data_IF_210430258694
#
_entry.id   IF_210430258694
#
_cell.length_a   1.000
_cell.length_b   1.000
_cell.length_c   1.000
_cell.angle_alpha   90.00
_cell.angle_beta   90.00
_cell.angle_gamma   90.00
#
_symmetry.space_group_name_H-M   'P 1'
#
loop_
_entity.id
_entity.type
_entity.pdbx_description
1 polymer ?
#
# COMPACT_ATOMS: atom_id res chain seq x y z
N UNK A 1 -27.55 18.93 9.19
CA UNK A 1 -26.08 18.71 8.27
C UNK A 1 -26.47 17.45 7.54
N UNK A 2 -26.18 17.75 6.25
CA UNK A 2 -26.23 16.47 5.40
C UNK A 2 -24.69 15.80 5.21
N UNK A 3 -24.30 14.66 5.79
CA UNK A 3 -23.44 14.02 5.42
C UNK A 3 -23.38 13.75 3.94
N UNK A 4 -21.93 14.42 3.78
CA UNK A 4 -21.64 14.24 2.02
C UNK A 4 -21.68 12.32 2.35
N UNK A 5 -22.42 11.50 1.96
CA UNK A 5 -21.87 10.31 2.03
C UNK A 5 -20.71 9.97 0.81
N UNK A 6 -19.51 9.38 0.93
CA UNK A 6 -18.64 8.86 0.08
C UNK A 6 -19.06 8.11 -1.26
N UNK A 7 -18.84 8.35 -1.95
CA UNK A 7 -20.18 7.44 -2.87
C UNK A 7 -18.85 6.51 -3.87
N UNK A 8 -17.34 6.84 -3.26
CA UNK A 8 -16.44 5.88 -4.02
C UNK A 8 -16.33 5.12 -2.54
N UNK A 9 -16.37 3.62 -2.98
CA UNK A 9 -16.46 2.54 -1.92
C UNK A 9 -14.57 2.14 -1.80
N UNK A 10 -14.28 2.03 -0.05
CA UNK A 10 -12.89 2.05 -0.06
C UNK A 10 -12.16 0.92 -0.78
N UNK A 11 -12.49 0.14 -0.84
CA UNK A 11 -12.06 -1.02 -2.59
C UNK A 11 -12.08 -0.37 -3.76
N UNK A 12 -11.82 0.65 -3.72
CA UNK A 12 -11.49 1.70 -4.93
C UNK A 12 -9.77 2.09 -5.08
N UNK A 13 -9.27 2.13 -3.80
CA UNK A 13 -7.76 2.56 -3.58
C UNK A 13 -6.80 1.55 -3.10
N UNK A 14 -5.38 2.13 -3.49
CA UNK A 14 -4.35 1.20 -3.31
C UNK A 14 -4.02 1.21 -2.27
N UNK A 15 -3.82 0.48 -1.21
CA UNK A 15 -3.15 0.41 -0.02
C UNK A 15 -2.06 1.05 0.52
N UNK A 16 -0.82 0.18 -0.85
CA UNK A 16 0.41 1.21 -0.61
C UNK A 16 0.79 2.32 -1.32
N UNK A 17 0.02 2.88 -1.99
CA UNK A 17 0.23 3.89 -2.23
C UNK A 17 -1.39 5.28 -2.46
N UNK A 18 -2.48 4.68 -2.16
CA UNK A 18 -3.56 5.58 -1.86
C UNK A 18 -4.17 5.94 -2.97
N UNK A 19 -3.29 5.77 -4.58
CA UNK A 19 -3.93 5.61 -5.77
C UNK A 19 -5.25 5.36 -5.91
N UNK A 20 -6.36 5.67 -6.67
CA UNK A 20 -7.44 5.08 -7.22
C UNK A 20 -7.01 3.62 -8.23
N UNK A 21 -8.09 2.99 -7.68
CA UNK A 21 -7.64 1.46 -9.07
C UNK A 21 -9.34 1.36 -9.76
N UNK A 22 -8.87 1.41 -10.63
CA UNK A 22 -10.09 0.84 -11.97
C UNK A 22 -10.01 -0.89 -11.60
N UNK A 23 -11.14 -1.19 -11.50
CA UNK A 23 -11.47 -2.87 -11.49
C UNK A 23 -10.44 -3.58 -11.62
N UNK A 24 -10.32 -4.14 -13.36
CA UNK A 24 -8.99 -4.75 -14.26
C UNK A 24 -7.38 -4.81 -13.38
N UNK A 25 -7.27 -3.86 -12.78
CA UNK A 25 -5.60 -3.21 -12.16
C UNK A 25 -5.89 -3.66 -10.44
N UNK A 26 -7.11 -4.21 -9.86
CA UNK A 26 -7.37 -4.46 -8.40
C UNK A 26 -6.38 -5.75 -8.18
N UNK A 27 -5.92 -5.80 -7.69
CA UNK A 27 -5.68 -7.45 -7.01
C UNK A 27 -5.55 -7.46 -4.97
N UNK A 28 -5.67 -8.74 -4.93
CA UNK A 28 -5.73 -9.22 -3.43
C UNK A 28 -4.83 -8.67 -2.87
N UNK A 29 -4.48 -8.60 -1.57
CA UNK A 29 -3.52 -8.42 -0.71
C UNK A 29 -3.17 -10.32 -0.14
N UNK A 30 -1.90 -10.28 -0.93
CA UNK A 30 -1.13 -11.43 -0.98
C UNK A 30 0.03 -11.64 0.45
N UNK A 31 0.26 -13.05 0.90
CA UNK A 31 1.29 -13.48 2.18
C UNK A 31 2.37 -12.51 0.82
N UNK A 32 2.78 -12.77 0.10
CA UNK A 32 3.68 -12.20 -0.57
C UNK A 32 3.67 -10.55 -1.16
N UNK A 33 2.96 -9.96 -0.76
CA UNK A 33 2.75 -8.75 -0.52
C UNK A 33 2.35 -7.88 0.40
N UNK A 34 2.65 -8.65 1.59
CA UNK A 34 2.43 -8.40 3.20
C UNK A 34 3.76 -8.51 3.69
N UNK A 35 4.69 -9.95 2.94
CA UNK A 35 5.88 -10.12 3.17
C UNK A 35 6.71 -9.01 2.65
N UNK A 36 6.48 -9.18 1.53
CA UNK A 36 7.56 -7.28 0.65
C UNK A 36 7.32 -6.10 1.38
N UNK A 37 6.01 -6.29 1.49
CA UNK A 37 5.31 -4.80 1.79
C UNK A 37 6.30 -4.56 3.40
N UNK A 38 6.42 -5.73 4.37
CA UNK A 38 7.53 -5.59 5.34
C UNK A 38 8.79 -5.31 5.40
N UNK A 39 9.26 -6.22 4.12
CA UNK A 39 10.61 -6.20 3.72
C UNK A 39 11.45 -4.87 3.68
N UNK A 40 10.28 -4.04 2.96
CA UNK A 40 10.33 -2.68 1.97
C UNK A 40 10.72 -1.73 3.15
N UNK A 41 9.31 -1.25 3.45
CA UNK A 41 9.20 -0.19 4.24
C UNK A 41 9.23 -0.30 6.27
N UNK A 42 9.56 -1.69 6.25
CA UNK A 42 10.15 -1.90 7.95
C UNK A 42 8.59 -1.74 8.63
N UNK A 43 7.56 -1.39 7.94
CA UNK A 43 6.06 -1.96 8.55
C UNK A 43 5.12 -3.23 8.22
N UNK A 44 4.26 -3.65 9.20
CA UNK A 44 3.45 -4.28 9.20
C UNK A 44 2.45 -3.61 8.47
N UNK A 45 2.31 -4.19 7.09
CA UNK A 45 0.46 -3.87 6.01
C UNK A 45 -0.38 -3.76 7.13
N UNK A 46 -0.64 -3.17 7.60
CA UNK A 46 -1.90 -2.57 8.88
C UNK A 46 -3.05 -3.76 9.07
N UNK A 47 -3.95 -3.24 10.02
CA UNK A 47 -5.26 -3.63 10.38
C UNK A 47 -6.41 -4.42 9.66
N UNK A 48 -5.58 -5.22 8.76
CA UNK A 48 -6.96 -5.56 7.45
C UNK A 48 -8.26 -6.28 8.35
N UNK A 49 -7.80 -6.45 9.87
CA UNK A 49 -9.19 -6.75 10.18
C UNK A 49 -10.20 -5.37 11.12
N UNK A 50 -9.92 -4.11 10.28
CA UNK A 50 -10.85 -3.38 10.90
C UNK A 50 -11.77 -2.97 9.87
N UNK A 51 -12.81 -3.00 9.79
CA UNK A 51 -13.76 -2.50 8.75
C UNK A 51 -13.93 -1.63 8.17
N UNK A 52 -13.14 0.01 8.75
CA UNK A 52 -12.72 1.08 8.37
C UNK A 52 -11.73 1.17 8.10
N UNK A 53 -10.98 -0.14 7.55
CA UNK A 53 -9.35 -0.43 6.96
C UNK A 53 -9.73 -1.45 5.90
N UNK A 54 -10.95 -1.10 5.00
CA UNK A 54 -11.15 -2.16 4.18
C UNK A 54 -10.56 -1.78 2.60
N UNK A 55 -9.62 -1.51 2.70
CA UNK A 55 -8.89 -1.51 1.48
C UNK A 55 -8.14 -2.47 1.46
N UNK A 56 -8.52 -3.86 0.90
CA UNK A 56 -8.43 -4.80 1.02
C UNK A 56 -7.23 -5.01 -0.60
N UNK A 57 -7.15 -4.35 -1.59
CA UNK A 57 -6.67 -4.08 -2.69
C UNK A 57 -5.28 -2.64 -2.69
N UNK A 58 -4.77 -4.24 -3.31
CA UNK A 58 -3.69 -3.25 -3.77
C UNK A 58 -3.10 -2.99 -5.54
N UNK A 59 -3.29 -1.72 -6.35
CA UNK A 59 -3.06 -1.99 -7.81
C UNK A 59 -2.38 -2.84 -8.09
N UNK A 60 -2.18 -3.03 -9.00
CA UNK A 60 -1.08 -4.25 -9.99
C UNK A 60 0.32 -3.39 -10.24
N UNK A 61 0.47 -2.57 -10.19
CA UNK A 61 1.64 -1.52 -10.66
C UNK A 61 2.55 -1.41 -8.78
N UNK A 62 1.43 -1.41 -7.67
CA UNK A 62 2.73 -1.91 -6.80
C UNK A 62 3.06 -3.31 -6.49
N UNK A 63 2.47 -4.38 -6.89
CA UNK A 63 2.54 -5.37 -6.62
C UNK A 63 3.98 -5.62 -7.70
N UNK A 64 3.78 -5.26 -8.77
CA UNK A 64 5.08 -5.57 -9.93
C UNK A 64 6.36 -4.78 -9.21
N UNK A 65 6.13 -3.47 -8.91
CA UNK A 65 7.19 -2.85 -8.27
C UNK A 65 8.02 -3.69 -7.25
N UNK A 66 6.72 -4.14 -6.40
CA UNK A 66 7.33 -4.54 -4.90
C UNK A 66 8.30 -6.00 -5.69
N UNK A 67 7.72 -6.88 -6.61
CA UNK A 67 8.01 -7.90 -6.96
C UNK A 67 9.38 -7.98 -8.14
N UNK A 68 9.68 -6.26 -8.70
CA UNK A 68 11.17 -6.15 -8.78
C UNK A 68 11.62 -5.66 -8.04
N UNK A 69 11.53 -4.88 -7.31
CA UNK A 69 12.45 -4.99 -6.05
C UNK A 69 12.69 -6.24 -5.42
N UNK A 70 12.45 -6.69 -5.01
CA UNK A 70 12.67 -8.20 -4.48
C UNK A 70 13.27 -9.26 -5.35
N UNK A 71 13.08 -9.17 -6.75
CA UNK A 71 14.24 -9.60 -7.45
C UNK A 71 16.01 -8.99 -7.84
N UNK A 72 15.42 -8.04 -6.88
CA UNK A 72 17.03 -6.54 -7.18
C UNK A 72 16.98 -6.13 -8.53
N UNK A 73 16.19 -6.36 -9.24
CA UNK A 73 15.99 -5.93 -11.03
C UNK A 73 15.52 -4.26 -10.92
N UNK A 74 14.93 -4.07 -9.40
CA UNK A 74 14.56 -2.46 -9.31
C UNK A 74 15.32 -1.55 -7.52
N UNK A 75 16.03 -0.82 -8.17
CA UNK A 75 16.43 -0.21 -7.27
C UNK A 75 15.91 -0.03 -5.54
N UNK A 76 14.57 0.59 -6.09
CA UNK A 76 13.81 1.76 -5.14
C UNK A 76 12.57 1.44 -5.90
N UNK A 77 11.26 1.53 -5.10
CA UNK A 77 10.39 1.54 -5.39
C UNK A 77 10.00 3.50 -5.48
N UNK A 78 8.98 4.05 -6.50
CA UNK A 78 9.13 5.33 -6.82
C UNK A 78 8.95 6.17 -5.42
N UNK A 79 8.67 5.53 -4.49
CA UNK A 79 8.18 6.13 -3.24
C UNK A 79 9.14 5.68 -2.08
N UNK A 80 9.34 6.11 -1.21
CA UNK A 80 10.15 5.87 0.46
C UNK A 80 9.52 5.73 1.53
N UNK A 81 8.00 6.27 1.49
CA UNK A 81 7.16 6.20 2.68
C UNK A 81 5.89 5.37 2.13
N UNK A 82 4.94 4.47 2.46
CA UNK A 82 3.74 4.37 2.33
C UNK A 82 2.50 5.09 2.78
N UNK A 83 1.87 4.98 1.93
CA UNK A 83 0.27 5.55 2.25
C UNK A 83 0.11 4.91 3.89
N UNK A 84 -0.78 6.15 4.69
CA UNK A 84 -0.64 5.94 6.28
C UNK A 84 -2.10 6.18 6.25
N UNK A 85 -2.81 4.94 6.48
CA UNK A 85 -4.33 4.62 6.52
C UNK A 85 -4.54 4.92 8.10
N UNK A 86 -5.48 6.20 8.31
CA UNK A 86 -5.76 6.57 9.71
C UNK A 86 -7.49 6.31 9.69
N UNK A 87 -8.15 5.56 10.82
CA UNK A 87 -9.53 6.22 10.89
C UNK A 87 -10.04 7.06 10.72
N UNK A 88 -11.20 7.15 9.76
CA UNK A 88 -11.58 8.72 9.20
C UNK A 88 -12.58 9.15 10.51
N UNK A 89 -12.07 10.11 11.17
CA UNK A 89 -12.48 11.32 11.77
C UNK A 89 -13.31 12.37 11.34
N UNK A 90 -14.87 12.41 11.06
CA UNK A 90 -16.15 12.83 10.22
C UNK A 90 -15.17 13.63 9.00
N UNK A 91 -15.19 13.02 7.95
CA UNK A 91 -15.43 13.39 6.73
C UNK A 91 -14.87 15.03 6.16
N UNK A 92 -14.07 15.99 7.18
CA UNK A 92 -13.64 17.23 6.90
C UNK A 92 -12.07 17.28 6.25
N UNK A 93 -11.43 16.23 6.46
CA UNK A 93 -9.90 16.34 6.52
C UNK A 93 -9.53 15.31 6.15
N UNK A 94 -9.70 14.79 4.44
CA UNK A 94 -8.98 13.81 3.74
C UNK A 94 -7.78 15.23 2.58
N UNK A 95 -6.86 15.17 3.98
CA UNK A 95 -5.45 15.74 3.70
C UNK A 95 -4.63 14.91 2.85
N UNK A 96 -4.65 15.67 1.70
CA UNK A 96 -3.20 14.57 0.45
C UNK A 96 -2.31 15.12 1.68
N UNK A 97 -0.98 14.24 1.89
CA UNK A 97 -0.17 14.64 2.37
C UNK A 97 1.23 14.74 1.57
N UNK A 98 1.82 15.88 1.79
CA UNK A 98 3.01 16.52 0.86
C UNK A 98 4.22 15.87 0.81
N UNK A 99 4.57 15.09 -0.79
CA UNK A 99 5.88 14.77 -0.78
C UNK A 99 6.59 15.11 0.09
N UNK A 100 7.25 14.00 1.22
CA UNK A 100 8.02 14.40 2.32
C UNK A 100 9.52 13.83 1.56
N UNK A 101 10.33 14.50 2.55
CA UNK A 101 11.51 14.24 1.79
C UNK A 101 11.69 12.78 2.06
N UNK A 102 12.50 12.52 0.89
CA UNK A 102 12.75 10.90 0.67
C UNK A 102 13.91 10.32 1.39
N UNK A 103 12.78 9.53 1.94
CA UNK A 103 13.54 8.74 2.95
C UNK A 103 14.54 7.88 2.47
N UNK A 104 16.07 7.45 3.24
CA UNK A 104 16.77 6.45 2.52
C UNK A 104 15.78 4.78 2.05
N UNK A 105 16.66 4.88 0.63
CA UNK A 105 16.16 3.74 0.31
C UNK A 105 16.32 2.58 0.74
N UNK A 106 15.41 1.38 0.98
CA UNK A 106 16.03 0.01 2.12
C UNK A 106 16.71 -0.91 0.83
N UNK A 107 17.89 -1.88 1.00
CA UNK A 107 18.17 -2.78 0.41
C UNK A 107 17.58 -3.97 0.57
N UNK A 108 17.15 -4.50 -0.61
CA UNK A 108 16.42 -5.98 -0.55
C UNK A 108 17.39 -6.54 0.54
N UNK A 109 16.32 -7.82 1.33
CA UNK A 109 16.76 -8.49 2.29
C UNK A 109 17.86 -9.34 1.47
N UNK A 110 18.57 -10.22 2.32
CA UNK A 110 19.58 -11.35 1.84
C UNK A 110 18.40 -12.98 2.26
N UNK A 111 17.41 -12.81 2.37
CA UNK A 111 16.07 -13.94 2.77
C UNK A 111 16.13 -14.94 1.27
N UNK A 112 16.64 -16.17 1.56
CA UNK A 112 16.29 -17.18 0.10
C UNK A 112 14.87 -17.54 0.15
N UNK A 113 14.74 -16.68 -1.37
CA UNK A 113 13.17 -16.92 -1.33
C UNK A 113 11.83 -18.10 -1.35
N UNK A 114 12.40 -19.15 -1.34
CA UNK A 114 11.80 -20.63 -1.05
C UNK A 114 10.36 -20.69 0.08
N UNK A 115 10.80 -19.78 0.98
CA UNK A 115 10.21 -19.68 2.60
C UNK A 115 8.86 -18.23 2.33
N UNK A 116 8.75 -18.06 0.91
CA UNK A 116 7.96 -17.48 0.79
C UNK A 116 6.54 -17.99 -0.79
N UNK A 117 6.59 -19.16 -0.62
CA UNK A 117 5.92 -19.68 -1.53
C UNK A 117 4.52 -19.77 -0.66
#
# INVERSE_FOLDING_TARGET
MSSRKCLSSPDSFCHICGSFVVKSNRRKITDFVKKAYFAYFGIKLGDQDKSWATIHIVCHTCVEQLRKWSKKTLKSLPFGVPMVWREPLNHVLAMPVPHGPKAPIPSPPGIAWTELS
#
